data_IF_916077709205
#
_entry.id   IF_916077709205
#
_cell.length_a   1.000
_cell.length_b   1.000
_cell.length_c   1.000
_cell.angle_alpha   90.00
_cell.angle_beta   90.00
_cell.angle_gamma   90.00
#
_symmetry.space_group_name_H-M   'P 1'
#
loop_
_entity.id
_entity.type
_entity.pdbx_description
1 polymer ?
#
# COMPACT_ATOMS: atom_id res chain seq x y z
N UNK A 1 -11.26 -30.29 38.46
CA UNK A 1 -10.49 -29.29 37.18
C UNK A 1 -10.76 -28.13 37.39
N UNK A 2 -9.82 -27.30 37.42
CA UNK A 2 -10.60 -25.55 37.10
C UNK A 2 -10.26 -25.47 35.89
N UNK A 3 -11.26 -24.88 35.28
CA UNK A 3 -11.95 -24.43 34.07
C UNK A 3 -10.60 -23.62 34.13
N UNK A 4 -10.04 -23.60 32.69
CA UNK A 4 -9.22 -22.71 31.93
C UNK A 4 -9.53 -21.50 32.40
N UNK A 5 -8.30 -20.22 32.43
CA UNK A 5 -9.06 -19.22 32.79
C UNK A 5 -9.06 -19.04 31.51
N UNK A 6 -10.63 -18.46 31.04
CA UNK A 6 -11.24 -18.06 29.73
C UNK A 6 -11.00 -16.34 29.64
N UNK A 7 -10.08 -16.02 29.84
CA UNK A 7 -9.94 -14.35 29.51
C UNK A 7 -10.24 -14.37 28.26
N UNK A 8 -11.03 -13.61 28.25
CA UNK A 8 -11.94 -12.75 26.94
C UNK A 8 -10.90 -11.81 26.28
N UNK A 9 -10.76 -12.69 24.63
CA UNK A 9 -9.50 -11.39 24.57
C UNK A 9 -10.92 -10.56 23.27
N UNK A 10 -10.34 -9.35 23.56
CA UNK A 10 -10.96 -8.44 22.55
C UNK A 10 -10.54 -7.98 21.00
N UNK A 11 -11.19 -8.24 20.16
CA UNK A 11 -11.22 -7.75 18.84
C UNK A 11 -11.28 -6.49 18.42
N UNK A 12 -10.51 -5.45 18.78
CA UNK A 12 -11.00 -4.69 17.79
C UNK A 12 -9.92 -3.40 16.48
N UNK A 13 -10.02 -4.38 15.52
CA UNK A 13 -9.38 -4.14 14.45
C UNK A 13 -10.56 -3.37 13.62
N UNK A 14 -10.02 -2.88 12.56
CA UNK A 14 -11.45 -2.30 11.46
C UNK A 14 -11.85 -3.60 10.64
N UNK A 15 -10.63 -4.27 10.36
CA UNK A 15 -10.84 -5.70 9.72
C UNK A 15 -10.01 -7.24 10.10
N UNK A 16 -10.02 -7.73 9.65
CA UNK A 16 -10.08 -9.42 10.20
C UNK A 16 -9.88 -9.54 11.10
N UNK A 17 -11.04 -9.26 12.40
CA UNK A 17 -11.38 -9.60 13.33
C UNK A 17 -11.75 -11.20 13.63
N UNK A 18 -12.55 -11.92 12.56
CA UNK A 18 -13.24 -12.79 12.20
C UNK A 18 -11.78 -14.56 11.91
N UNK A 19 -10.97 -13.57 11.23
CA UNK A 19 -9.74 -14.29 10.91
C UNK A 19 -9.05 -14.62 12.54
N UNK A 20 -9.04 -13.44 13.25
CA UNK A 20 -8.13 -13.73 14.36
C UNK A 20 -8.65 -14.58 15.39
N UNK A 21 -10.33 -14.30 15.37
CA UNK A 21 -11.53 -15.04 16.71
C UNK A 21 -11.40 -16.43 16.34
N UNK A 22 -11.25 -17.18 14.56
CA UNK A 22 -11.14 -18.22 14.35
C UNK A 22 -9.55 -18.73 14.92
N UNK A 23 -8.80 -18.25 15.12
CA UNK A 23 -7.26 -18.74 15.31
C UNK A 23 -7.45 -18.87 16.79
N UNK A 24 -7.60 -17.52 17.54
CA UNK A 24 -7.85 -18.17 19.02
C UNK A 24 -9.08 -19.17 19.13
N UNK A 25 -10.28 -19.47 18.65
CA UNK A 25 -10.63 -20.31 18.92
C UNK A 25 -9.83 -21.69 18.88
N UNK A 26 -9.19 -21.92 17.65
CA UNK A 26 -8.61 -23.40 17.34
C UNK A 26 -7.53 -23.37 18.53
N UNK A 27 -7.57 -22.64 19.54
CA UNK A 27 -6.30 -22.50 20.25
C UNK A 27 -7.28 -22.67 22.19
N UNK A 28 -8.36 -22.48 22.07
CA UNK A 28 -9.28 -22.36 22.77
C UNK A 28 -9.64 -21.11 23.69
N UNK A 29 -9.32 -20.16 22.85
CA UNK A 29 -9.36 -19.03 23.74
C UNK A 29 -10.33 -18.18 23.27
N UNK A 30 -11.30 -17.52 24.57
CA UNK A 30 -12.61 -16.96 23.94
C UNK A 30 -12.26 -15.91 23.60
N UNK A 31 -13.09 -14.89 22.23
CA UNK A 31 -12.78 -13.78 22.16
C UNK A 31 -14.20 -13.00 21.90
N UNK A 32 -14.19 -11.98 21.72
CA UNK A 32 -15.49 -11.02 21.17
C UNK A 32 -15.07 -10.29 20.53
N UNK A 33 -15.49 -9.46 19.76
CA UNK A 33 -15.31 -8.97 18.05
C UNK A 33 -15.97 -7.54 18.60
N UNK A 34 -15.62 -5.92 18.53
CA UNK A 34 -16.13 -4.92 19.14
C UNK A 34 -15.23 -3.73 18.16
N UNK A 35 -15.12 -3.73 17.47
CA UNK A 35 -14.23 -2.79 16.34
C UNK A 35 -15.21 -1.63 16.49
N UNK A 36 -14.03 -0.65 16.61
CA UNK A 36 -14.04 0.69 17.02
C UNK A 36 -13.56 1.56 15.59
N UNK A 37 -13.55 0.98 14.55
CA UNK A 37 -12.96 1.47 13.97
C UNK A 37 -13.54 1.32 12.46
N UNK A 38 -14.06 1.72 11.26
CA UNK A 38 -14.83 1.35 10.05
C UNK A 38 -13.89 2.41 9.18
N UNK A 39 -13.46 1.43 8.14
CA UNK A 39 -12.58 1.87 7.22
C UNK A 39 -13.39 1.81 5.39
N UNK A 40 -13.45 2.92 5.06
CA UNK A 40 -14.41 2.88 3.26
C UNK A 40 -13.47 4.24 2.88
N UNK A 41 -14.08 4.04 1.42
CA UNK A 41 -13.20 4.74 0.39
C UNK A 41 -14.16 6.21 0.80
N UNK A 42 -12.89 7.27 0.07
CA UNK A 42 -13.67 8.74 0.81
C UNK A 42 -15.03 9.23 -0.17
N UNK A 43 -15.76 10.10 0.11
CA UNK A 43 -17.00 10.18 -0.57
C UNK A 43 -16.62 10.72 -2.14
N UNK A 44 -15.06 11.80 -2.10
CA UNK A 44 -15.03 12.25 -3.60
C UNK A 44 -14.20 11.19 -4.27
N UNK A 45 -14.73 10.48 -5.35
CA UNK A 45 -13.55 9.61 -5.68
C UNK A 45 -12.68 10.71 -7.08
N UNK A 46 -12.44 12.03 -6.79
CA UNK A 46 -11.64 12.82 -7.79
C UNK A 46 -10.45 12.64 -7.78
N UNK A 47 -9.93 12.04 -6.10
CA UNK A 47 -8.55 11.70 -5.27
C UNK A 47 -7.97 10.66 -6.14
N UNK A 48 -8.96 9.50 -6.31
CA UNK A 48 -8.41 8.63 -7.18
C UNK A 48 -8.14 8.38 -8.65
N UNK A 49 -9.08 9.21 -9.22
CA UNK A 49 -8.69 9.59 -10.43
C UNK A 49 -7.68 10.13 -10.93
N UNK A 50 -7.49 11.13 -9.99
CA UNK A 50 -6.19 12.06 -10.15
C UNK A 50 -5.28 11.26 -9.94
N UNK A 51 -4.82 9.84 -8.79
CA UNK A 51 -4.17 9.52 -8.75
C UNK A 51 -3.82 8.34 -9.87
N UNK A 52 -4.75 7.90 -10.17
CA UNK A 52 -4.43 7.13 -12.05
C UNK A 52 -3.63 8.05 -12.88
N UNK A 53 -3.59 9.39 -13.14
CA UNK A 53 -3.55 9.51 -13.42
C UNK A 53 -2.05 9.92 -13.58
N UNK A 54 -1.56 10.56 -11.96
CA UNK A 54 -0.36 10.51 -11.59
C UNK A 54 0.46 9.31 -11.63
N UNK A 55 0.36 8.82 -11.48
CA UNK A 55 0.15 7.08 -11.69
C UNK A 55 1.26 6.78 -13.04
N UNK A 56 0.30 7.17 -14.18
CA UNK A 56 0.58 6.83 -15.52
C UNK A 56 1.14 8.11 -16.11
N UNK A 57 1.63 9.25 -15.32
CA UNK A 57 2.79 10.25 -15.78
C UNK A 57 3.95 9.81 -15.16
N UNK A 58 4.46 8.86 -13.93
CA UNK A 58 4.79 8.53 -13.05
C UNK A 58 6.48 8.30 -13.64
N UNK A 59 7.48 8.57 -13.35
CA UNK A 59 9.15 8.42 -14.16
C UNK A 59 10.10 7.55 -13.19
N UNK A 60 11.22 7.51 -13.76
CA UNK A 60 11.97 6.91 -12.80
C UNK A 60 12.73 7.93 -11.16
N UNK A 61 12.41 9.01 -11.46
CA UNK A 61 12.46 9.22 -10.16
C UNK A 61 11.10 9.45 -9.04
N UNK A 62 10.11 8.91 -8.94
CA UNK A 62 9.11 8.85 -8.78
C UNK A 62 9.06 7.31 -7.70
N UNK A 63 8.37 8.03 -6.30
CA UNK A 63 8.13 7.26 -5.29
C UNK A 63 7.15 6.93 -4.80
N UNK A 64 6.36 5.49 -5.21
CA UNK A 64 4.94 5.16 -4.49
C UNK A 64 5.40 4.45 -3.00
N UNK A 65 4.35 5.23 -2.15
CA UNK A 65 4.64 5.46 -1.01
C UNK A 65 3.00 4.05 -0.97
N UNK A 66 2.71 3.07 -0.13
CA UNK A 66 1.75 2.66 0.33
C UNK A 66 2.18 2.00 1.76
N UNK A 67 0.93 2.43 2.72
CA UNK A 67 1.54 2.15 3.79
C UNK A 67 0.05 1.49 4.94
N UNK A 68 -1.08 1.08 4.21
CA UNK A 68 -2.21 0.75 4.55
C UNK A 68 -2.63 -0.50 4.04
N UNK A 69 -2.69 -1.93 4.15
CA UNK A 69 -3.70 -2.86 3.53
C UNK A 69 -4.85 -2.48 2.41
N UNK A 70 -5.18 -1.49 3.14
CA UNK A 70 -6.60 -0.94 2.46
C UNK A 70 -6.66 -0.42 1.35
N UNK A 71 -5.40 0.71 0.85
CA UNK A 71 -5.24 1.30 -0.01
C UNK A 71 -5.59 1.27 -1.16
N UNK A 72 -4.93 -0.19 -1.88
CA UNK A 72 -5.20 -0.12 -3.04
C UNK A 72 -6.78 -0.71 -3.77
N UNK A 73 -7.17 -1.83 -2.76
CA UNK A 73 -8.79 -2.49 -2.92
C UNK A 73 -9.77 -1.24 -2.72
N UNK A 74 -9.34 -0.52 -1.53
CA UNK A 74 -9.98 0.65 -2.06
C UNK A 74 -10.07 2.24 -3.15
N UNK A 75 -8.82 1.79 -3.61
CA UNK A 75 -8.53 2.63 -4.73
C UNK A 75 -9.24 2.34 -6.19
N UNK A 76 -9.22 0.48 -5.92
CA UNK A 76 -9.36 -0.05 -7.07
C UNK A 76 -10.76 -0.01 -7.32
N UNK A 77 -12.16 -0.16 -6.27
CA UNK A 77 -13.43 0.08 -6.07
C UNK A 77 -14.24 1.23 -6.33
N UNK A 78 -12.83 2.76 -6.46
CA UNK A 78 -13.11 4.17 -6.82
C UNK A 78 -13.51 4.18 -8.55
N UNK A 79 -11.53 4.00 -8.40
CA UNK A 79 -11.00 4.84 -9.71
C UNK A 79 -11.11 3.31 -11.05
N UNK A 80 -12.11 2.06 -10.45
CA UNK A 80 -11.36 0.96 -11.20
C UNK A 80 -10.37 0.51 -11.85
N UNK A 81 -11.02 -1.20 -11.35
CA UNK A 81 -9.19 -2.00 -11.63
C UNK A 81 -8.69 -1.63 -13.01
N UNK A 82 -9.15 -1.74 -14.29
CA UNK A 82 -9.03 -1.75 -15.28
C UNK A 82 -8.16 -0.46 -15.13
N UNK A 83 -8.21 0.99 -15.59
CA UNK A 83 -7.47 1.90 -15.68
C UNK A 83 -6.45 1.96 -14.18
N UNK A 84 -6.65 1.77 -13.69
CA UNK A 84 -5.55 1.43 -12.24
C UNK A 84 -4.31 0.59 -13.11
N UNK A 85 -4.99 -0.67 -13.37
CA UNK A 85 -3.67 -1.72 -13.51
C UNK A 85 -3.16 -1.00 -14.68
N UNK A 86 -3.43 -0.46 -15.95
CA UNK A 86 -2.92 0.20 -16.92
C UNK A 86 -1.94 1.45 -16.26
N UNK A 87 -2.18 2.12 -15.77
CA UNK A 87 -1.36 2.99 -15.02
C UNK A 87 -0.27 2.40 -14.59
N UNK A 88 -0.44 1.16 -13.68
CA UNK A 88 0.43 0.65 -12.36
C UNK A 88 1.83 0.00 -13.94
N UNK A 89 0.96 -0.88 -14.41
CA UNK A 89 2.08 -1.10 -15.68
C UNK A 89 2.52 0.09 -16.34
N UNK A 90 2.22 0.81 -16.50
CA UNK A 90 3.53 2.31 -17.58
C UNK A 90 4.15 2.61 -16.10
N UNK A 91 3.94 2.91 -15.15
CA UNK A 91 4.72 3.23 -13.58
C UNK A 91 5.77 1.97 -13.99
N UNK A 92 5.40 0.89 -13.66
CA UNK A 92 6.66 -0.31 -13.83
C UNK A 92 7.60 -0.12 -14.52
N UNK A 93 7.19 -0.01 -16.21
CA UNK A 93 7.94 -0.13 -17.08
C UNK A 93 9.24 0.83 -17.01
N UNK A 94 8.32 2.33 -16.32
CA UNK A 94 9.33 3.49 -15.88
C UNK A 94 10.34 3.16 -14.62
N UNK A 95 10.04 2.16 -14.19
CA UNK A 95 11.11 1.62 -13.01
C UNK A 95 10.99 2.45 -11.79
N UNK A 96 9.60 3.21 -11.63
CA UNK A 96 9.03 3.69 -9.89
C UNK A 96 9.57 2.87 -9.22
N UNK A 97 10.14 3.79 -7.91
CA UNK A 97 10.32 2.63 -6.43
C UNK A 97 8.80 2.75 -6.09
N UNK A 98 8.65 1.78 -5.32
CA UNK A 98 7.78 0.74 -4.40
C UNK A 98 8.25 0.71 -3.57
N UNK A 99 7.40 1.35 -2.02
CA UNK A 99 7.85 1.19 -0.47
C UNK A 99 6.20 1.04 0.10
N UNK A 100 7.00 0.11 1.39
CA UNK A 100 5.65 0.17 1.59
C UNK A 100 5.66 -0.62 3.18
N UNK A 101 4.30 0.01 4.10
CA UNK A 101 4.77 -0.09 5.52
C UNK A 101 3.63 -1.57 5.84
N UNK A 102 5.10 -2.44 6.27
CA UNK A 102 4.35 -3.48 7.07
C UNK A 102 4.25 -5.19 5.68
N UNK A 103 4.48 -6.54 6.55
CA UNK A 103 3.57 -7.30 5.58
C UNK A 103 2.64 -7.62 4.60
N UNK A 104 1.47 -6.99 6.06
CA UNK A 104 0.23 -7.20 5.58
C UNK A 104 -0.31 -6.05 4.45
N UNK A 105 0.38 -4.87 4.42
CA UNK A 105 0.30 -4.12 3.43
C UNK A 105 0.46 -4.53 2.02
N UNK A 106 1.80 -5.34 2.17
CA UNK A 106 2.61 -5.79 0.59
C UNK A 106 1.39 -6.84 0.27
N UNK A 107 1.04 -7.67 1.61
CA UNK A 107 0.23 -9.15 0.94
C UNK A 107 -0.88 -8.50 0.50
N UNK A 108 -1.67 -7.27 0.54
CA UNK A 108 -2.36 -6.66 -0.24
C UNK A 108 -2.52 -5.98 -1.89
N UNK A 109 -1.49 -6.02 -2.04
CA UNK A 109 -0.79 -5.33 -3.38
C UNK A 109 -0.94 -6.39 -4.80
N UNK A 110 -1.68 -6.28 -5.81
CA UNK A 110 -1.57 -6.91 -6.75
C UNK A 110 0.00 -8.06 -6.92
N UNK A 111 0.13 -8.70 -7.85
CA UNK A 111 1.26 -9.34 -7.58
C UNK A 111 2.43 -8.40 -8.44
N UNK A 112 2.51 -7.98 -9.56
CA UNK A 112 3.30 -7.16 -9.85
C UNK A 112 4.14 -5.96 -9.07
N UNK A 113 3.32 -5.19 -8.43
CA UNK A 113 3.19 -4.45 -7.08
C UNK A 113 4.13 -4.81 -6.20
N UNK A 114 3.57 -5.93 -5.75
CA UNK A 114 4.18 -6.94 -4.56
C UNK A 114 5.42 -7.14 -4.49
N UNK A 115 5.76 -7.57 -5.80
CA UNK A 115 7.20 -8.25 -6.34
C UNK A 115 8.04 -7.15 -6.11
N UNK A 116 7.95 -6.08 -6.87
CA UNK A 116 8.46 -4.78 -7.13
C UNK A 116 8.79 -4.14 -5.26
N UNK A 117 7.65 -4.54 -4.39
CA UNK A 117 7.83 -2.99 -3.36
C UNK A 117 9.00 -3.81 -2.59
N UNK A 118 9.59 -2.78 -1.88
CA UNK A 118 10.45 -2.92 -0.76
C UNK A 118 9.33 -2.82 0.66
N UNK A 119 9.66 -3.48 1.57
CA UNK A 119 8.72 -3.30 2.80
C UNK A 119 9.89 -2.67 4.27
N UNK A 120 9.20 -1.64 4.46
CA UNK A 120 10.08 -0.90 6.13
C UNK A 120 8.66 -1.68 7.12
N UNK A 121 9.14 -1.97 8.42
CA UNK A 121 8.50 -2.76 9.12
C UNK A 121 7.10 -1.57 9.98
N UNK A 122 7.95 -0.44 10.13
CA UNK A 122 7.22 1.03 10.26
C UNK A 122 7.31 1.96 9.72
N UNK A 123 6.16 2.94 10.04
CA UNK A 123 6.90 4.56 8.95
C UNK A 123 8.25 5.37 9.43
N UNK A 124 8.98 5.22 11.11
CA UNK A 124 10.11 5.45 11.25
C UNK A 124 11.25 4.53 9.80
N UNK A 125 11.28 3.94 9.95
CA UNK A 125 11.89 2.83 8.94
C UNK A 125 11.88 3.07 7.41
N UNK A 126 10.22 3.23 6.79
CA UNK A 126 10.14 4.02 5.71
C UNK A 126 11.08 5.35 5.39
N UNK A 127 10.95 6.04 6.49
CA UNK A 127 11.29 7.34 6.01
C UNK A 127 13.17 6.91 5.69
N UNK A 128 13.99 6.40 6.87
CA UNK A 128 15.16 6.16 6.52
C UNK A 128 15.31 5.41 5.21
N UNK A 129 14.90 4.46 4.91
CA UNK A 129 14.83 3.78 3.36
C UNK A 129 14.40 4.94 2.05
N UNK A 130 13.39 5.26 2.33
CA UNK A 130 13.55 6.78 1.26
C UNK A 130 14.62 7.42 1.57
N UNK A 131 14.93 7.83 2.31
CA UNK A 131 16.10 8.80 2.41
C UNK A 131 17.54 8.06 2.06
N UNK A 132 17.60 6.78 2.20
CA UNK A 132 18.86 6.34 1.88
C UNK A 132 18.78 5.75 0.36
N UNK A 133 17.90 6.14 -0.21
CA UNK A 133 17.89 5.90 -1.96
C UNK A 133 17.94 6.52 -2.88
N UNK A 134 19.07 6.23 -2.88
CA UNK A 134 19.34 7.27 -4.55
C UNK A 134 18.99 7.01 -5.45
N UNK A 135 17.93 8.16 -5.88
CA UNK A 135 17.44 8.31 -7.38
C UNK A 135 17.93 7.92 -8.41
N UNK A 136 17.56 7.85 -9.77
CA UNK A 136 18.59 7.36 -10.77
C UNK A 136 18.77 9.23 -11.40
N UNK A 137 19.99 9.83 -11.73
CA UNK A 137 19.84 10.91 -12.13
C UNK A 137 19.90 10.77 -13.31
N UNK A 138 19.00 11.82 -13.96
CA UNK A 138 18.62 11.99 -15.33
C UNK A 138 20.40 12.29 -15.66
N UNK A 139 20.11 11.91 -17.03
CA UNK A 139 21.15 12.09 -17.77
C UNK A 139 20.40 13.47 -18.23
N UNK A 140 20.94 14.39 -18.10
CA UNK A 140 20.64 16.16 -19.28
C UNK A 140 20.00 15.24 -20.12
N UNK A 141 19.20 15.63 -20.69
CA UNK A 141 18.43 15.51 -22.32
C UNK A 141 19.79 16.23 -22.99
N UNK A 142 20.64 16.01 -24.31
CA UNK A 142 21.25 16.90 -24.82
C UNK A 142 20.67 18.32 -24.89
N UNK A 143 20.91 19.29 -24.61
CA UNK A 143 20.80 20.72 -24.76
C UNK A 143 20.84 20.70 -26.54
N UNK A 144 19.62 21.17 -27.56
CA UNK A 144 19.60 21.26 -28.60
C UNK A 144 20.86 22.44 -28.83
N UNK A 145 22.01 22.07 -29.68
CA UNK A 145 23.09 23.58 -29.57
C UNK A 145 21.75 24.49 -30.48
N UNK A 146 21.68 25.78 -30.32
CA UNK A 146 21.11 27.05 -30.21
C UNK A 146 22.19 27.69 -31.30
N UNK A 147 21.89 27.53 -33.06
CA UNK A 147 22.93 28.11 -33.65
C UNK A 147 22.59 29.95 -33.22
N UNK A 148 23.98 30.68 -33.30
CA UNK A 148 23.00 31.93 -32.92
C UNK A 148 22.64 32.24 -34.41
N UNK A 149 22.16 33.21 -34.39
CA UNK A 149 20.97 33.96 -35.38
C UNK A 149 22.55 35.31 -36.06
#
# INVERSE_FOLDING_TARGET
MSQPDRRPVLLIRPDGNERDARALDDHGIASATDPYLVTRPCDDPMPAHRFVGLLAAAGPQTALIITSPRTWGHLESVAGRGPLERALSSALDQRIRVLVTGRGTRGALPGPLAERAETAPNAEALVELLNGTVLPRLRALPVPAVDPV
#
